data_IF_406946147140
#
_entry.id   IF_406946147140
#
_cell.length_a   1.000
_cell.length_b   1.000
_cell.length_c   1.000
_cell.angle_alpha   90.00
_cell.angle_beta   90.00
_cell.angle_gamma   90.00
#
_symmetry.space_group_name_H-M   'P 1'
#
loop_
_entity.id
_entity.type
_entity.pdbx_description
1 polymer ?
#
# COMPACT_ATOMS: atom_id res chain seq x y z
N UNK A 1 -0.91 -12.54 26.80
CA UNK A 1 -0.61 -12.31 25.13
C UNK A 1 -1.42 -12.77 24.57
N UNK A 2 -2.13 -12.54 23.08
CA UNK A 2 -2.94 -13.29 22.65
C UNK A 2 -2.52 -14.12 21.66
N UNK A 3 -2.72 -15.11 21.45
CA UNK A 3 -2.14 -15.86 20.69
C UNK A 3 -2.70 -16.37 19.27
N UNK A 4 -1.95 -16.59 18.11
CA UNK A 4 -2.59 -17.29 16.98
C UNK A 4 -3.85 -17.66 16.91
N UNK A 5 -4.63 -17.35 15.95
CA UNK A 5 -5.92 -18.48 15.87
C UNK A 5 -5.09 -19.72 15.50
N UNK A 6 -5.90 -20.69 15.32
CA UNK A 6 -5.41 -22.32 15.24
C UNK A 6 -5.81 -22.48 13.51
N UNK A 7 -4.35 -22.79 12.97
CA UNK A 7 -4.65 -23.15 11.46
C UNK A 7 -6.00 -23.62 10.81
N UNK A 8 -6.82 -23.66 10.20
CA UNK A 8 -8.44 -24.08 9.52
C UNK A 8 -8.76 -23.78 10.43
N UNK A 9 -9.21 -22.54 11.21
CA UNK A 9 -10.44 -21.99 11.67
C UNK A 9 -10.25 -20.77 10.93
N UNK A 10 -12.03 -20.42 10.34
CA UNK A 10 -12.01 -19.80 9.70
C UNK A 10 -11.22 -17.83 10.03
N UNK A 11 -11.35 -17.75 11.38
CA UNK A 11 -10.18 -16.45 11.70
C UNK A 11 -9.07 -16.53 11.52
N UNK A 12 -8.61 -17.61 11.12
CA UNK A 12 -6.92 -17.93 10.86
C UNK A 12 -7.12 -17.71 9.55
N UNK A 13 -8.14 -18.18 8.77
CA UNK A 13 -7.82 -18.07 6.71
C UNK A 13 -8.08 -16.29 6.69
N UNK A 14 -9.10 -16.26 7.61
CA UNK A 14 -9.47 -14.38 6.96
C UNK A 14 -7.84 -13.74 7.30
N UNK A 15 -7.41 -13.92 8.76
CA UNK A 15 -6.19 -12.99 8.38
C UNK A 15 -4.89 -13.26 7.48
N UNK A 16 -4.51 -14.59 7.18
CA UNK A 16 -3.87 -14.53 6.46
C UNK A 16 -3.99 -14.13 4.68
N UNK A 17 -5.57 -13.96 4.69
CA UNK A 17 -6.12 -13.63 3.19
C UNK A 17 -5.80 -11.89 3.71
N UNK A 18 -6.08 -10.91 4.92
CA UNK A 18 -5.95 -10.00 4.78
C UNK A 18 -4.18 -9.78 4.99
N UNK A 19 -3.53 -10.24 5.46
CA UNK A 19 -1.67 -10.01 5.23
C UNK A 19 -1.34 -10.53 3.70
N UNK A 20 -1.87 -11.46 2.78
CA UNK A 20 -1.96 -11.78 1.53
C UNK A 20 -2.10 -10.20 0.81
N UNK A 21 -2.89 -9.44 0.99
CA UNK A 21 -3.14 -8.40 0.64
C UNK A 21 -2.57 -7.08 0.98
N UNK A 22 -1.74 -7.47 1.84
CA UNK A 22 -0.88 -6.45 2.57
C UNK A 22 0.37 -6.65 1.55
N UNK A 23 0.89 -8.19 2.20
CA UNK A 23 2.22 -7.95 0.74
C UNK A 23 2.17 -7.69 -0.25
N UNK A 24 0.52 -8.01 -1.02
CA UNK A 24 0.91 -7.48 -2.79
C UNK A 24 0.25 -6.42 -3.20
N UNK A 25 0.00 -5.49 -2.06
CA UNK A 25 0.38 -3.90 -2.27
C UNK A 25 1.57 -3.23 -2.28
N UNK A 26 2.11 -4.09 -1.03
CA UNK A 26 3.75 -3.60 -1.59
C UNK A 26 4.50 -3.70 -2.74
N UNK A 27 4.33 -5.34 -2.88
CA UNK A 27 4.93 -5.87 -4.29
C UNK A 27 4.10 -4.04 -6.02
N UNK A 28 3.07 -4.35 -5.51
CA UNK A 28 2.74 -2.98 -6.67
C UNK A 28 3.19 -2.01 -6.07
N UNK A 29 3.50 -1.29 -4.78
CA UNK A 29 4.37 -0.23 -5.05
C UNK A 29 5.42 -0.51 -5.01
N UNK A 30 6.25 -1.53 -5.03
CA UNK A 30 7.41 -1.68 -5.86
C UNK A 30 7.60 -1.57 -7.28
N UNK A 31 6.75 -2.06 -7.31
CA UNK A 31 6.90 -1.70 -9.26
C UNK A 31 6.41 -0.68 -9.65
N UNK A 32 5.68 0.09 -9.17
CA UNK A 32 5.14 1.45 -9.09
C UNK A 32 6.73 2.63 -9.23
N UNK A 33 7.34 2.11 -8.01
CA UNK A 33 8.82 2.75 -8.17
C UNK A 33 9.53 2.84 -9.14
N UNK A 34 9.68 1.28 -9.47
CA UNK A 34 10.45 1.08 -10.69
C UNK A 34 10.03 1.33 -12.07
N UNK A 35 8.83 1.82 -12.14
CA UNK A 35 8.63 2.66 -13.47
C UNK A 35 9.05 4.45 -13.16
N UNK A 36 8.85 4.95 -11.83
CA UNK A 36 9.46 6.33 -11.33
C UNK A 36 11.19 6.46 -11.60
N UNK A 37 11.50 5.66 -11.54
CA UNK A 37 13.07 5.50 -11.46
C UNK A 37 13.13 6.33 -12.68
N UNK A 38 12.03 5.93 -13.77
CA UNK A 38 13.07 6.44 -15.05
C UNK A 38 12.45 7.79 -15.29
N UNK A 39 11.51 8.25 -14.53
CA UNK A 39 11.49 10.14 -14.41
C UNK A 39 11.50 10.76 -13.50
N UNK A 40 12.47 10.25 -12.53
CA UNK A 40 13.05 10.77 -11.90
C UNK A 40 14.61 10.32 -11.67
N UNK A 41 15.34 11.81 -12.10
CA UNK A 41 17.08 11.45 -12.74
C UNK A 41 17.68 11.80 -11.67
N UNK A 42 17.36 12.85 -10.93
CA UNK A 42 18.56 13.98 -9.99
C UNK A 42 19.25 13.01 -8.91
N UNK A 43 20.09 12.98 -8.43
CA UNK A 43 20.65 11.77 -7.93
C UNK A 43 20.03 11.68 -6.14
N UNK A 44 19.65 12.95 -5.49
CA UNK A 44 18.88 12.84 -4.71
C UNK A 44 17.51 12.00 -4.74
N UNK A 45 16.48 12.10 -5.55
CA UNK A 45 15.50 11.70 -5.86
C UNK A 45 15.88 10.13 -6.32
N UNK A 46 17.16 9.59 -6.84
CA UNK A 46 17.66 8.52 -7.06
C UNK A 46 17.86 7.47 -5.90
N UNK A 47 18.38 8.56 -4.66
CA UNK A 47 18.80 7.96 -3.73
C UNK A 47 17.35 7.77 -2.95
N UNK A 48 16.74 8.55 -2.02
CA UNK A 48 14.82 8.16 -2.00
C UNK A 48 14.01 6.82 -2.64
N UNK A 49 14.02 6.79 -4.29
CA UNK A 49 13.58 5.97 -4.69
C UNK A 49 14.00 4.51 -4.46
N UNK A 50 15.41 4.54 -4.36
CA UNK A 50 16.03 3.16 -3.80
C UNK A 50 15.59 2.68 -2.79
N UNK A 51 15.93 3.65 -1.54
CA UNK A 51 15.19 3.50 -0.39
C UNK A 51 14.12 2.91 -0.34
N UNK A 52 12.96 4.05 -1.11
CA UNK A 52 11.82 3.17 -0.66
C UNK A 52 11.72 1.98 -1.28
N UNK A 53 11.95 1.76 -2.40
CA UNK A 53 11.89 0.53 -2.93
C UNK A 53 12.53 -0.74 -2.29
N UNK A 54 13.58 -0.49 -1.43
CA UNK A 54 14.01 -1.81 -0.82
C UNK A 54 12.82 -1.46 0.60
N UNK A 55 12.50 -0.46 0.97
CA UNK A 55 11.41 -0.67 2.08
C UNK A 55 10.22 -1.62 1.65
N UNK A 56 9.32 -1.45 0.46
CA UNK A 56 8.39 -1.89 0.04
C UNK A 56 9.03 -3.37 -0.21
N UNK A 57 10.00 -3.81 -0.31
CA UNK A 57 10.57 -5.38 -0.93
C UNK A 57 10.36 -6.01 0.75
N UNK A 58 10.88 -5.05 1.83
CA UNK A 58 11.17 -5.95 3.14
C UNK A 58 9.64 -5.71 3.62
N UNK A 59 8.53 -4.80 2.99
CA UNK A 59 7.39 -4.81 3.82
C UNK A 59 6.74 -6.24 3.41
N UNK A 60 7.19 -6.31 2.03
CA UNK A 60 6.50 -7.74 1.47
C UNK A 60 6.88 -9.66 2.11
N UNK A 61 8.62 -8.96 2.26
CA UNK A 61 9.18 -9.83 3.21
C UNK A 61 8.44 -10.20 4.24
N UNK A 62 8.01 -9.02 5.02
CA UNK A 62 7.97 -8.85 6.89
C UNK A 62 6.28 -9.96 6.50
N UNK A 63 5.68 -9.51 6.19
CA UNK A 63 4.13 -9.91 5.68
C UNK A 63 4.41 -11.44 5.44
N UNK A 64 5.47 -11.86 4.28
CA UNK A 64 5.25 -12.83 4.12
C UNK A 64 5.62 -13.69 5.12
N UNK A 65 6.86 -13.49 6.18
CA UNK A 65 7.18 -14.10 6.65
C UNK A 65 6.20 -14.18 8.25
N UNK A 66 5.63 -13.24 8.71
CA UNK A 66 4.29 -13.23 9.28
C UNK A 66 2.96 -14.36 9.09
N UNK A 67 2.80 -14.78 8.14
CA UNK A 67 2.06 -15.64 7.61
C UNK A 67 2.33 -16.86 7.85
N UNK A 68 3.78 -17.76 7.60
CA UNK A 68 4.86 -17.79 7.46
C UNK A 68 5.25 -18.38 8.82
N UNK A 69 5.23 -18.10 9.50
CA UNK A 69 5.25 -18.24 11.27
C UNK A 69 4.05 -18.34 11.65
N UNK A 70 3.09 -18.33 11.34
CA UNK A 70 1.42 -19.11 11.53
C UNK A 70 1.26 -19.99 11.07
N UNK A 71 1.90 -20.27 10.40
CA UNK A 71 1.52 -21.46 9.81
C UNK A 71 0.77 -21.48 8.17
N UNK A 72 0.92 -20.34 7.91
CA UNK A 72 0.05 -20.01 6.79
C UNK A 72 0.44 -19.91 5.60
N UNK A 73 -0.42 -20.38 4.70
CA UNK A 73 -0.02 -20.05 2.92
C UNK A 73 -0.45 -19.32 2.56
N UNK A 74 0.03 -18.17 2.00
CA UNK A 74 0.05 -17.67 0.82
C UNK A 74 -1.42 -17.19 -0.04
N UNK A 75 -2.03 -16.36 -0.03
CA UNK A 75 -3.14 -16.40 -0.65
C UNK A 75 -2.69 -15.73 -1.86
N UNK A 76 -3.16 -16.23 -3.30
CA UNK A 76 -3.09 -15.66 -4.67
C UNK A 76 -4.05 -14.20 -4.87
N UNK A 77 -3.43 -13.42 -4.50
CA UNK A 77 -4.21 -12.00 -4.89
C UNK A 77 -4.12 -11.68 -6.22
N UNK A 78 -4.91 -11.80 -6.82
CA UNK A 78 -4.99 -11.54 -8.66
C UNK A 78 -5.58 -9.89 -8.71
N UNK A 79 -5.98 -9.58 -8.12
CA UNK A 79 -7.14 -7.89 -7.95
C UNK A 79 -7.11 -7.46 -7.00
N UNK A 80 -6.00 -7.10 -6.27
CA UNK A 80 -5.98 -6.65 -5.50
C UNK A 80 -5.63 -4.94 -5.39
N UNK A 81 -6.51 -4.16 -4.66
CA UNK A 81 -6.97 -2.62 -4.47
C UNK A 81 -6.15 -2.06 -5.47
N UNK A 82 -4.53 -1.98 -5.12
CA UNK A 82 -3.75 -1.08 -6.03
C UNK A 82 -3.52 -1.31 -7.32
N UNK A 83 -3.91 -2.97 -7.43
CA UNK A 83 -4.30 -3.09 -8.96
C UNK A 83 -5.34 -2.65 -9.59
N UNK A 84 -6.39 -2.48 -8.81
CA UNK A 84 -7.66 -1.78 -9.46
C UNK A 84 -7.17 -0.30 -9.55
N UNK A 85 -7.01 0.49 -8.42
CA UNK A 85 -6.72 1.49 -7.83
C UNK A 85 -5.83 2.32 -10.02
N UNK A 86 -5.20 1.03 -10.30
CA UNK A 86 -4.04 1.68 -11.44
C UNK A 86 -4.61 1.36 -12.69
N UNK A 87 -5.53 0.70 -12.61
CA UNK A 87 -6.31 0.11 -13.86
C UNK A 87 -7.74 1.09 -14.17
N UNK A 88 -7.78 1.64 -13.15
CA UNK A 88 -8.94 2.81 -13.36
C UNK A 88 -8.52 3.79 -13.25
N UNK A 89 -7.27 4.49 -12.66
CA UNK A 89 -6.78 5.55 -13.22
C UNK A 89 -5.68 5.67 -14.70
N UNK A 90 -5.59 4.75 -14.82
CA UNK A 90 -5.11 4.71 -16.69
C UNK A 90 -3.66 4.71 -16.76
N UNK A 91 -2.88 5.09 -17.85
CA UNK A 91 -1.77 5.62 -18.07
C UNK A 91 -1.36 7.18 -17.58
N UNK A 92 -0.36 7.16 -16.19
CA UNK A 92 0.15 8.26 -16.31
C UNK A 92 0.55 9.40 -17.19
N UNK A 93 -0.12 10.98 -16.70
CA UNK A 93 0.28 11.65 -18.10
C UNK A 93 1.94 11.70 -17.83
N UNK A 94 2.52 12.12 -16.75
CA UNK A 94 3.60 12.74 -16.27
C UNK A 94 4.01 12.56 -14.85
N UNK A 95 5.05 12.70 -14.35
CA UNK A 95 5.84 12.28 -12.87
C UNK A 95 5.11 13.09 -12.12
N UNK A 96 3.93 13.97 -12.05
CA UNK A 96 3.41 14.35 -11.15
C UNK A 96 2.08 13.56 -11.19
N UNK A 97 1.72 12.89 -12.24
CA UNK A 97 0.63 11.72 -11.69
C UNK A 97 1.20 10.73 -11.23
N UNK A 98 2.50 10.31 -11.81
CA UNK A 98 2.96 8.95 -11.03
C UNK A 98 3.01 9.11 -9.28
N UNK A 99 3.32 10.40 -8.99
CA UNK A 99 3.50 10.96 -7.05
C UNK A 99 2.33 11.03 -6.93
N UNK A 100 1.78 11.73 -7.51
CA UNK A 100 0.16 11.62 -6.96
C UNK A 100 -0.29 10.14 -6.52
N UNK A 101 -0.37 9.32 -7.28
CA UNK A 101 -0.73 7.91 -7.73
C UNK A 101 -0.16 6.96 -6.22
N UNK A 102 1.31 7.50 -6.42
CA UNK A 102 1.89 6.83 -5.10
C UNK A 102 1.57 7.37 -3.79
N UNK A 103 1.31 8.89 -3.45
CA UNK A 103 1.10 9.47 -2.49
C UNK A 103 -0.77 8.95 -2.27
N UNK A 104 -1.75 8.55 -2.55
CA UNK A 104 -2.87 8.27 -2.15
C UNK A 104 -2.83 6.62 -2.18
N UNK A 105 -1.99 6.12 -2.92
CA UNK A 105 -1.91 4.34 -2.50
C UNK A 105 -1.09 4.54 -0.96
N UNK A 106 -0.16 5.26 -1.00
CA UNK A 106 0.48 5.24 0.49
C UNK A 106 -0.42 5.66 1.53
N UNK A 107 -1.27 6.54 1.80
CA UNK A 107 -1.69 7.39 2.29
C UNK A 107 -2.83 5.88 2.80
N UNK A 108 -3.43 5.51 1.86
CA UNK A 108 -4.54 4.22 2.30
C UNK A 108 -4.11 3.27 2.92
N UNK A 109 -2.43 2.78 2.50
CA UNK A 109 -1.53 1.74 2.71
C UNK A 109 -1.85 2.13 4.58
N UNK A 110 -1.17 3.02 5.09
CA UNK A 110 -0.77 3.99 6.44
C UNK A 110 -2.19 4.26 7.55
N UNK A 111 -3.42 4.36 6.77
CA UNK A 111 -4.89 4.38 7.07
C UNK A 111 -5.17 2.45 7.55
N UNK A 112 -5.03 1.83 6.21
CA UNK A 112 -5.06 0.17 6.59
C UNK A 112 -4.23 -0.09 7.72
N UNK A 113 -3.40 -0.02 8.01
CA UNK A 113 -1.62 -0.64 9.05
C UNK A 113 -2.36 0.32 9.98
N UNK A 114 -2.20 1.46 10.56
CA UNK A 114 -3.33 1.92 11.87
C UNK A 114 -4.51 1.95 12.15
N UNK A 115 -5.70 1.51 11.56
CA UNK A 115 -6.72 0.51 11.80
C UNK A 115 -6.74 -0.80 12.20
N UNK A 116 -5.92 -1.49 11.30
CA UNK A 116 -5.71 -3.04 12.48
C UNK A 116 -5.22 -2.74 13.41
N UNK A 117 -4.19 -1.77 13.43
CA UNK A 117 -3.58 -1.84 14.93
C UNK A 117 -3.82 -1.62 15.88
N UNK A 118 -5.26 -1.22 15.81
CA UNK A 118 -6.05 -1.06 16.82
C UNK A 118 -7.46 -1.77 17.19
N UNK A 119 -7.37 -2.74 16.08
CA UNK A 119 -8.72 -3.49 16.03
C UNK A 119 -8.31 -4.70 17.56
N UNK A 120 -9.40 -5.05 17.96
CA UNK A 120 -9.25 -5.79 19.46
C UNK A 120 -8.92 -6.94 18.68
N UNK A 121 -7.87 -7.81 19.17
CA UNK A 121 -7.22 -9.28 19.06
C UNK A 121 -6.42 -9.47 17.87
N UNK A 122 -6.12 -8.15 17.91
CA UNK A 122 -4.63 -8.24 16.93
C UNK A 122 -2.83 -8.71 18.04
N UNK A 123 -2.64 -9.92 17.47
CA UNK A 123 -1.56 -10.45 18.47
C UNK A 123 -0.34 -9.44 18.18
N UNK A 124 0.81 -9.96 19.12
CA UNK A 124 1.66 -9.00 19.06
C UNK A 124 2.92 -9.36 17.77
N UNK A 125 3.17 -10.43 17.51
CA UNK A 125 4.03 -10.53 16.43
C UNK A 125 2.93 -9.74 14.93
N UNK A 126 1.87 -9.77 15.07
CA UNK A 126 1.17 -8.81 13.95
C UNK A 126 1.66 -7.11 14.34
N UNK A 127 1.44 -6.87 15.85
CA UNK A 127 1.42 -5.46 15.76
C UNK A 127 3.36 -4.90 15.59
N UNK A 128 3.59 -5.72 15.80
CA UNK A 128 5.21 -5.51 15.98
C UNK A 128 5.40 -5.18 14.30
N UNK A 129 4.71 -5.92 13.02
CA UNK A 129 5.02 -6.06 11.67
C UNK A 129 4.09 -4.70 11.61
N UNK A 130 3.11 -4.41 12.18
CA UNK A 130 2.15 -2.90 11.71
C UNK A 130 2.93 -2.22 12.01
N UNK A 131 3.54 -2.00 13.50
CA UNK A 131 4.19 -0.70 13.84
C UNK A 131 5.56 -0.44 12.76
N UNK A 132 6.45 -1.53 12.21
CA UNK A 132 7.62 -1.50 11.44
C UNK A 132 7.34 -0.67 10.34
N UNK A 133 6.09 -1.62 9.64
CA UNK A 133 5.50 -0.50 7.99
C UNK A 133 5.33 0.39 8.48
N UNK A 134 4.19 1.23 9.17
CA UNK A 134 3.72 2.06 9.49
C UNK A 134 4.32 3.11 10.09
N UNK A 135 5.28 2.74 10.60
CA UNK A 135 7.05 4.17 10.83
C UNK A 135 7.06 4.01 9.44
N UNK A 136 7.41 3.46 8.04
CA UNK A 136 8.51 4.33 7.01
C UNK A 136 7.22 4.63 6.18
N UNK A 137 5.69 3.97 6.41
CA UNK A 137 5.22 4.69 5.36
C UNK A 137 4.79 6.09 5.37
N UNK A 138 4.98 6.38 6.53
CA UNK A 138 5.09 7.99 7.15
C UNK A 138 6.63 8.97 6.27
N UNK A 139 7.45 8.34 6.20
CA UNK A 139 8.27 8.87 5.32
C UNK A 139 8.29 8.72 4.30
N UNK A 140 7.62 7.41 3.60
CA UNK A 140 7.48 7.81 1.81
C UNK A 140 6.35 8.74 1.66
N UNK A 141 5.03 9.04 2.38
CA UNK A 141 4.39 9.87 1.88
C UNK A 141 4.97 11.54 1.94
N UNK A 142 5.83 11.58 3.21
CA UNK A 142 6.31 13.21 3.51
C UNK A 142 7.47 13.25 1.81
N UNK A 143 8.44 12.41 1.69
CA UNK A 143 9.13 12.46 0.48
C UNK A 143 8.44 12.54 -1.10
N UNK A 144 7.39 11.98 -1.15
CA UNK A 144 6.86 11.97 -2.29
C UNK A 144 6.04 12.63 -2.62
N UNK A 145 5.25 13.74 -1.90
CA UNK A 145 4.55 14.93 -1.53
C UNK A 145 5.61 16.06 -1.53
N UNK A 146 6.63 15.96 -1.11
CA UNK A 146 7.39 16.93 -1.16
C UNK A 146 7.99 17.01 -2.61
N UNK A 147 8.43 15.66 -3.51
CA UNK A 147 9.12 16.00 -4.63
C UNK A 147 7.93 16.03 -5.34
N UNK A 148 6.43 16.03 -5.39
CA UNK A 148 5.48 16.82 -6.36
C UNK A 148 4.88 17.54 -6.17
N UNK A 149 5.67 18.51 -4.93
CA UNK A 149 5.29 20.13 -4.76
C UNK A 149 6.46 20.44 -5.66
N UNK A 150 7.59 20.26 -5.32
CA UNK A 150 8.86 20.90 -6.00
C UNK A 150 8.67 20.67 -7.51
N UNK A 151 8.45 19.56 -8.27
CA UNK A 151 8.11 19.52 -9.63
C UNK A 151 7.06 20.67 -9.94
N UNK A 152 5.98 20.77 -9.54
CA UNK A 152 4.73 21.35 -9.68
C UNK A 152 5.24 22.88 -9.68
N UNK A 153 6.11 23.34 -8.92
CA UNK A 153 6.62 24.51 -8.44
C UNK A 153 7.95 25.00 -9.53
N UNK A 154 8.78 24.21 -9.82
CA UNK A 154 9.69 24.34 -10.71
C UNK A 154 8.49 24.42 -12.46
N UNK A 155 7.92 23.63 -12.48
CA UNK A 155 6.98 23.68 -13.81
C UNK A 155 6.05 25.22 -13.87
N UNK A 156 6.38 26.08 -12.97
CA UNK A 156 5.35 27.24 -12.48
C UNK A 156 3.85 27.00 -12.60
N UNK A 157 3.38 25.78 -12.11
CA UNK A 157 1.78 25.09 -11.88
C UNK A 157 1.88 24.75 -10.39
N UNK A 158 1.73 25.15 -9.66
CA UNK A 158 1.93 24.61 -8.52
C UNK A 158 0.43 24.30 -7.59
N UNK A 159 -0.22 24.69 -8.56
CA UNK A 159 -1.81 23.89 -8.51
C UNK A 159 -1.56 22.57 -9.30
N UNK A 160 -1.05 22.29 -10.22
CA UNK A 160 -0.99 21.19 -10.69
C UNK A 160 -0.93 19.96 -9.82
N UNK A 161 -0.13 19.71 -8.80
CA UNK A 161 0.24 18.79 -7.87
C UNK A 161 -1.25 18.67 -7.13
N UNK A 162 -1.75 19.69 -6.53
CA UNK A 162 -3.11 19.65 -6.06
C UNK A 162 -4.37 18.93 -6.69
N UNK A 163 -4.62 19.58 -8.19
CA UNK A 163 -5.58 18.47 -9.04
C UNK A 163 -5.00 16.93 -9.66
N UNK A 164 -3.53 16.91 -9.40
CA UNK A 164 -3.53 15.50 -9.27
C UNK A 164 -3.80 14.49 -8.45
N UNK A 165 -3.80 14.93 -7.06
CA UNK A 165 -4.08 14.56 -6.42
C UNK A 165 -5.45 14.20 -5.90
N UNK A 166 -6.42 15.04 -6.18
CA UNK A 166 -7.79 15.05 -6.12
C UNK A 166 -8.39 14.50 -7.21
N UNK A 167 -7.92 14.03 -8.07
CA UNK A 167 -8.44 13.16 -9.21
C UNK A 167 -8.18 11.60 -8.42
N UNK A 168 -6.70 11.64 -8.55
CA UNK A 168 -6.75 10.35 -7.96
C UNK A 168 -7.15 10.00 -6.58
N UNK A 169 -7.66 10.89 -5.68
CA UNK A 169 -8.65 10.10 -4.45
C UNK A 169 -9.97 10.32 -4.71
N UNK A 170 -10.53 10.73 -5.93
CA UNK A 170 -11.84 10.73 -6.71
C UNK A 170 -11.97 9.18 -6.96
N UNK A 171 -11.20 8.94 -8.16
CA UNK A 171 -10.71 7.08 -8.10
C UNK A 171 -10.82 6.01 -6.82
N UNK A 172 -9.77 6.80 -6.40
CA UNK A 172 -9.94 5.98 -4.99
C UNK A 172 -10.76 5.57 -4.28
N UNK A 173 -11.38 6.50 -3.68
CA UNK A 173 -12.72 6.39 -2.80
C UNK A 173 -14.16 5.33 -3.93
N UNK A 174 -13.87 5.28 -4.85
CA UNK A 174 -14.71 4.35 -5.79
C UNK A 174 -13.89 3.05 -5.81
N UNK A 175 -12.83 2.96 -6.44
CA UNK A 175 -12.40 1.54 -6.15
C UNK A 175 -12.21 0.98 -4.99
N UNK A 176 -12.02 1.70 -3.37
CA UNK A 176 -11.81 1.42 -2.35
C UNK A 176 -13.42 1.10 -1.82
N UNK A 177 -14.09 1.52 -2.14
CA UNK A 177 -15.71 1.70 -1.63
C UNK A 177 -15.88 0.21 -2.64
N UNK A 178 -16.12 -0.15 -3.75
CA UNK A 178 -16.40 -1.24 -4.41
C UNK A 178 -15.48 -2.41 -3.87
N UNK A 179 -13.97 -2.39 -3.96
CA UNK A 179 -12.86 -3.46 -3.05
C UNK A 179 -13.64 -3.56 -1.48
N UNK A 180 -13.95 -2.96 -1.07
CA UNK A 180 -14.48 -3.20 0.69
C UNK A 180 -15.61 -4.18 0.68
N UNK A 181 -16.28 -3.61 -0.81
CA UNK A 181 -18.07 -4.36 -0.29
C UNK A 181 -17.86 -6.11 -0.63
N UNK A 182 -17.09 -6.05 -1.94
CA UNK A 182 -16.25 -7.79 -2.48
C UNK A 182 -16.05 -8.29 -1.17
N UNK A 183 -15.01 -7.75 -0.82
CA UNK A 183 -14.54 -8.34 -0.08
C UNK A 183 -14.95 -8.60 1.59
N UNK A 184 -15.71 -8.01 1.78
CA UNK A 184 -17.03 -8.37 2.83
C UNK A 184 -18.51 -9.58 2.27
N UNK A 185 -18.22 -9.39 1.51
CA UNK A 185 -19.53 -10.14 0.35
C UNK A 185 -18.77 -12.05 0.80
N UNK A 186 -17.41 -11.71 -0.08
CA UNK A 186 -16.26 -13.08 0.06
C UNK A 186 -16.33 -13.61 1.53
N UNK A 187 -16.16 -12.44 2.41
CA UNK A 187 -16.07 -13.44 3.92
C UNK A 187 -17.48 -13.77 4.49
N UNK A 188 -18.76 -13.23 3.63
CA UNK A 188 -19.75 -13.76 4.02
C UNK A 188 -19.97 -15.37 3.63
N UNK A 189 -19.63 -15.39 2.24
CA UNK A 189 -20.04 -16.56 1.37
C UNK A 189 -19.06 -17.85 1.93
N UNK A 190 -17.88 -17.75 2.87
CA UNK A 190 -16.91 -18.47 3.12
C UNK A 190 -17.46 -18.90 4.96
N UNK A 191 -18.68 -18.42 5.33
CA UNK A 191 -19.83 -19.18 6.08
C UNK A 191 -20.64 -20.49 5.76
#
# INVERSE_FOLDING_TARGET
MKLDPKPGTREFDQRVRVMSFYREAELHGARLLLVMHKHLRDPDSQMKLTRHLADEARHAFLWTKRISDMGGTLHNIIDGYQHRLGLRFGVPKDTIDLLALTSVAESRALERYQSHAKQEGVDENTLEVLRAVSGDEKWHLAWVDAKMREIAKDRGDEERANRATERVRAIEREVWATFVAEEAELMRLAT
#
